data_IF_900418036321
#
_entry.id   IF_900418036321
#
_cell.length_a   1.000
_cell.length_b   1.000
_cell.length_c   1.000
_cell.angle_alpha   90.00
_cell.angle_beta   90.00
_cell.angle_gamma   90.00
#
_symmetry.space_group_name_H-M   'P 1'
#
loop_
_entity.id
_entity.type
_entity.pdbx_description
1 polymer ?
#
# COMPACT_ATOMS: atom_id res chain seq x y z
N UNK A 1 0.95 8.85 17.52
CA UNK A 1 2.20 8.91 18.46
C UNK A 1 2.77 10.05 18.31
N UNK A 2 3.17 10.86 18.52
CA UNK A 2 3.71 12.06 18.68
C UNK A 2 5.15 11.84 18.28
N UNK A 3 5.95 11.75 17.38
CA UNK A 3 7.35 11.37 16.95
C UNK A 3 7.81 12.97 17.23
N UNK A 4 8.71 12.94 18.46
CA UNK A 4 9.66 14.20 19.18
C UNK A 4 10.75 14.04 18.48
N UNK A 5 11.36 15.05 17.50
CA UNK A 5 12.52 15.17 16.55
C UNK A 5 14.16 15.23 17.79
N UNK A 6 13.30 15.57 19.21
CA UNK A 6 13.97 15.91 20.32
C UNK A 6 14.68 14.30 20.67
N UNK A 7 14.00 13.60 20.28
CA UNK A 7 14.42 11.84 21.20
C UNK A 7 15.55 11.50 20.14
N UNK A 8 16.55 11.44 20.37
CA UNK A 8 17.80 11.15 18.98
C UNK A 8 18.24 9.86 19.64
N UNK A 9 16.98 8.66 19.53
CA UNK A 9 17.90 7.20 20.29
C UNK A 9 18.64 6.95 18.50
N UNK A 10 19.80 7.08 18.12
CA UNK A 10 20.72 6.15 17.04
C UNK A 10 20.05 4.73 16.93
N UNK A 11 19.53 4.65 15.89
CA UNK A 11 19.12 3.53 15.35
C UNK A 11 19.43 2.43 15.29
N UNK A 12 21.03 2.78 15.51
CA UNK A 12 22.50 1.37 15.91
C UNK A 12 22.15 1.23 17.14
N UNK A 13 21.34 1.90 18.25
CA UNK A 13 21.00 1.56 19.89
C UNK A 13 19.57 0.76 19.90
N UNK A 14 19.06 0.80 19.17
CA UNK A 14 17.42 0.08 19.19
C UNK A 14 17.94 -1.73 19.06
N UNK A 15 17.34 -2.29 20.28
CA UNK A 15 17.39 -3.74 20.12
C UNK A 15 16.62 -4.49 19.36
N UNK A 16 18.03 -5.58 18.36
CA UNK A 16 16.64 -6.09 17.50
C UNK A 16 15.60 -6.76 17.53
N UNK A 17 14.71 -6.13 17.09
CA UNK A 17 13.23 -6.76 16.65
C UNK A 17 12.40 -6.06 17.84
N UNK A 18 12.45 -4.91 18.48
CA UNK A 18 11.60 -4.01 18.81
C UNK A 18 12.25 -2.74 18.96
N UNK A 19 11.43 -1.58 19.23
CA UNK A 19 11.64 -0.25 19.08
C UNK A 19 11.75 -0.23 20.76
N UNK A 20 12.89 0.71 21.14
CA UNK A 20 13.13 1.27 22.53
C UNK A 20 11.65 1.51 22.92
N UNK A 21 11.37 1.10 24.04
CA UNK A 21 10.07 1.78 24.60
C UNK A 21 10.15 3.24 24.59
N UNK A 22 9.34 4.17 24.55
CA UNK A 22 9.22 5.40 24.67
C UNK A 22 9.37 6.17 25.93
N UNK A 23 9.90 7.30 25.92
CA UNK A 23 10.30 7.38 27.08
C UNK A 23 8.99 8.11 28.03
N UNK A 24 9.05 7.54 29.07
CA UNK A 24 7.65 8.66 29.69
C UNK A 24 7.85 10.16 29.63
N UNK A 25 8.52 10.32 29.67
CA UNK A 25 8.78 12.11 29.62
C UNK A 25 8.23 12.29 28.51
N UNK A 26 8.11 11.32 27.34
CA UNK A 26 7.42 11.89 26.08
C UNK A 26 6.12 11.76 25.85
N UNK A 27 5.16 12.74 25.74
CA UNK A 27 3.55 12.96 25.99
C UNK A 27 3.35 11.57 24.94
N UNK A 28 2.88 10.91 25.38
CA UNK A 28 2.00 10.17 24.64
C UNK A 28 0.19 10.23 24.86
N UNK A 29 -0.22 9.87 23.49
CA UNK A 29 -2.01 10.05 23.42
C UNK A 29 -2.39 9.04 22.66
N UNK A 30 -3.40 8.06 22.65
CA UNK A 30 -4.22 7.15 22.65
C UNK A 30 -4.57 7.64 20.89
N UNK A 31 -4.62 7.06 20.04
CA UNK A 31 -5.69 7.22 19.01
C UNK A 31 -6.94 7.79 18.94
N UNK A 32 -7.50 6.87 19.83
CA UNK A 32 -8.84 7.24 20.45
C UNK A 32 -9.34 8.81 20.87
N UNK A 33 -7.79 9.27 21.60
CA UNK A 33 -7.99 10.52 22.33
C UNK A 33 -7.64 11.76 21.26
N UNK A 34 -7.23 11.58 20.03
CA UNK A 34 -7.67 12.06 18.46
C UNK A 34 -8.88 13.25 18.11
N UNK A 35 -8.87 14.09 18.79
CA UNK A 35 -10.25 14.85 18.53
C UNK A 35 -9.91 15.91 17.73
N UNK A 36 -9.22 15.86 16.49
CA UNK A 36 -8.76 17.19 15.53
C UNK A 36 -9.78 16.44 14.67
N UNK A 37 -10.89 18.13 14.56
CA UNK A 37 -11.58 18.01 13.41
C UNK A 37 -11.13 17.79 11.98
N UNK A 38 -10.06 18.24 11.83
CA UNK A 38 -9.45 18.03 10.17
C UNK A 38 -9.42 16.30 9.95
N UNK A 39 -8.90 15.67 10.63
CA UNK A 39 -9.05 14.62 10.60
C UNK A 39 -10.08 14.08 9.79
N UNK A 40 -9.41 13.17 8.72
CA UNK A 40 -9.99 12.28 7.33
C UNK A 40 -9.76 11.44 7.51
N UNK A 41 -10.88 10.14 7.83
CA UNK A 41 -10.92 8.77 8.03
C UNK A 41 -10.03 8.28 6.70
N UNK A 42 -9.47 6.85 6.22
CA UNK A 42 -9.07 6.11 5.10
C UNK A 42 -10.46 6.07 4.34
N UNK A 43 -10.17 6.28 3.19
CA UNK A 43 -11.50 5.80 2.26
C UNK A 43 -11.35 4.40 2.13
N UNK A 44 -9.93 3.89 2.39
CA UNK A 44 -10.26 1.92 2.72
C UNK A 44 -9.13 1.56 3.26
N UNK A 45 -9.29 0.54 4.03
CA UNK A 45 -8.30 -0.13 4.87
C UNK A 45 -7.72 -1.59 4.58
N UNK A 46 -6.97 -2.15 4.16
CA UNK A 46 -6.74 -3.37 3.49
C UNK A 46 -5.74 -4.20 4.35
N UNK A 47 -6.47 -5.33 4.71
CA UNK A 47 -6.09 -6.23 5.72
C UNK A 47 -6.21 -5.81 6.92
N UNK A 48 -7.26 -4.88 7.84
CA UNK A 48 -7.22 -4.53 8.89
C UNK A 48 -7.35 -6.17 9.95
N UNK A 49 -6.46 -6.23 11.11
CA UNK A 49 -6.29 -7.39 11.70
C UNK A 49 -7.42 -7.26 13.30
N UNK A 50 -7.55 -8.51 13.58
CA UNK A 50 -8.29 -8.37 15.19
C UNK A 50 -7.16 -8.12 16.35
N UNK A 51 -8.15 -7.75 17.24
CA UNK A 51 -7.17 -7.58 18.28
C UNK A 51 -6.42 -9.15 18.79
N UNK A 52 -5.31 -8.70 19.30
CA UNK A 52 -4.71 -9.86 19.83
C UNK A 52 -3.71 -10.53 18.37
N UNK A 53 -4.11 -9.97 17.20
CA UNK A 53 -2.68 -10.57 16.35
C UNK A 53 -1.31 -10.41 16.51
N UNK A 54 -0.76 -11.58 16.20
CA UNK A 54 0.77 -11.65 16.25
C UNK A 54 1.31 -10.90 15.06
N UNK A 55 1.55 -9.59 15.69
CA UNK A 55 2.79 -8.45 14.91
C UNK A 55 4.01 -9.39 14.20
N UNK A 56 4.16 -10.25 14.94
CA UNK A 56 5.50 -11.21 14.31
C UNK A 56 5.42 -11.99 13.30
N UNK A 57 4.66 -12.32 13.02
CA UNK A 57 4.14 -13.08 11.72
C UNK A 57 4.18 -12.05 10.21
N UNK A 58 5.39 -12.55 9.97
CA UNK A 58 5.82 -11.66 8.94
C UNK A 58 4.41 -12.05 7.56
N UNK A 59 3.58 -10.60 6.84
CA UNK A 59 3.14 -10.42 5.56
C UNK A 59 1.58 -10.41 5.46
N UNK A 60 0.95 -10.86 6.50
CA UNK A 60 0.06 -11.20 6.73
C UNK A 60 -1.40 -10.09 7.17
N UNK A 61 -0.70 -9.05 7.38
CA UNK A 61 -1.45 -8.03 8.10
C UNK A 61 -1.58 -6.72 7.60
N UNK A 62 -0.77 -6.90 5.65
CA UNK A 62 -0.75 -5.44 5.39
C UNK A 62 -0.61 -5.99 3.94
N UNK A 63 -0.87 -4.90 3.08
CA UNK A 63 -0.59 -5.05 1.46
C UNK A 63 0.91 -4.67 1.30
N UNK A 64 1.16 -3.79 2.03
CA UNK A 64 2.26 -2.84 2.40
C UNK A 64 2.14 -1.76 0.85
N UNK A 65 1.36 -0.61 0.78
CA UNK A 65 1.22 -0.33 -0.53
C UNK A 65 2.50 0.82 -0.41
N UNK A 66 2.61 0.34 -2.41
CA UNK A 66 3.73 1.12 -2.63
C UNK A 66 4.12 2.41 -3.16
N UNK A 67 2.43 2.43 -3.82
CA UNK A 67 2.46 3.72 -4.35
C UNK A 67 1.17 3.96 -4.95
N UNK A 68 -0.10 5.03 -5.01
CA UNK A 68 -0.75 5.41 -5.42
C UNK A 68 -0.93 6.34 -6.78
N UNK A 69 -1.89 6.00 -7.65
CA UNK A 69 -2.05 6.83 -8.96
C UNK A 69 -3.94 6.72 -9.31
N UNK A 70 -4.27 7.98 -9.86
CA UNK A 70 -5.49 8.57 -9.87
C UNK A 70 -5.97 7.74 -11.87
N UNK A 71 -6.40 6.82 -11.85
CA UNK A 71 -6.78 6.86 -13.64
C UNK A 71 -7.90 8.17 -13.64
N UNK A 72 -7.48 9.09 -14.33
CA UNK A 72 -8.73 10.00 -14.54
C UNK A 72 -9.15 10.01 -16.18
N UNK A 73 -8.77 9.11 -17.07
CA UNK A 73 -8.92 8.66 -18.51
C UNK A 73 -10.43 7.74 -18.56
N UNK A 74 -10.88 7.89 -20.22
CA UNK A 74 -11.93 7.14 -20.44
C UNK A 74 -11.60 6.05 -21.35
N UNK A 75 -10.66 5.74 -21.75
CA UNK A 75 -9.85 5.02 -22.37
C UNK A 75 -10.08 3.50 -22.55
N UNK A 76 -9.82 2.90 -21.19
CA UNK A 76 -10.33 2.40 -20.06
C UNK A 76 -12.23 2.06 -19.91
N UNK A 77 -13.07 1.31 -20.50
CA UNK A 77 -14.17 1.53 -19.94
C UNK A 77 -14.46 0.82 -18.68
N UNK A 78 -15.27 1.61 -17.76
CA UNK A 78 -15.63 1.44 -16.33
C UNK A 78 -14.21 1.81 -15.34
N UNK A 79 -12.98 2.53 -15.71
CA UNK A 79 -11.80 3.07 -15.28
C UNK A 79 -11.47 4.28 -14.87
N UNK A 80 -12.32 4.98 -15.24
CA UNK A 80 -12.14 6.43 -15.27
C UNK A 80 -12.69 6.85 -13.39
N UNK A 81 -12.38 7.56 -12.81
CA UNK A 81 -12.48 7.86 -11.59
C UNK A 81 -12.01 6.80 -10.72
N UNK A 82 -10.68 5.75 -10.96
CA UNK A 82 -10.24 4.68 -10.25
C UNK A 82 -9.22 5.01 -9.08
N UNK A 83 -8.70 5.12 -7.75
CA UNK A 83 -7.40 4.74 -7.20
C UNK A 83 -6.79 3.40 -7.30
N UNK A 84 -5.57 3.30 -8.20
CA UNK A 84 -4.57 2.34 -8.56
C UNK A 84 -3.87 2.13 -7.18
N UNK A 85 -3.75 1.40 -6.60
CA UNK A 85 -3.23 1.14 -5.27
C UNK A 85 -2.48 0.39 -5.19
N UNK A 86 -0.55 -0.04 -5.54
CA UNK A 86 0.12 -0.60 -5.78
C UNK A 86 0.44 -1.57 -4.42
N UNK A 87 0.49 -2.87 -4.71
CA UNK A 87 1.29 -3.82 -3.48
C UNK A 87 2.48 -4.64 -3.71
N UNK A 88 3.56 -4.24 -2.78
CA UNK A 88 4.95 -4.73 -2.76
C UNK A 88 4.85 -5.92 -2.35
N UNK A 89 4.01 -6.58 -1.38
CA UNK A 89 3.72 -7.43 -0.97
C UNK A 89 3.16 -8.62 -1.38
N UNK A 90 1.53 -8.42 -1.96
CA UNK A 90 0.76 -9.36 -2.66
C UNK A 90 0.91 -9.05 -4.51
N UNK A 91 2.08 -8.48 -4.88
CA UNK A 91 1.67 -8.29 -6.12
C UNK A 91 1.24 -8.39 -6.92
N UNK A 92 0.10 -7.63 -6.55
CA UNK A 92 -0.91 -6.80 -7.16
C UNK A 92 -1.06 -5.30 -7.25
N UNK A 93 -1.93 -4.76 -8.14
CA UNK A 93 -2.36 -3.48 -8.14
C UNK A 93 -3.68 -3.28 -7.72
N UNK A 94 -4.50 -2.93 -6.55
CA UNK A 94 -5.51 -2.66 -6.51
C UNK A 94 -6.97 -1.78 -6.78
N UNK A 95 -7.61 -1.75 -7.40
CA UNK A 95 -8.30 -0.65 -8.26
C UNK A 95 -9.49 -0.49 -7.72
N UNK A 96 -9.43 0.85 -6.88
CA UNK A 96 -10.75 1.32 -5.93
C UNK A 96 -11.67 2.14 -6.84
N UNK A 97 -12.86 1.75 -7.50
CA UNK A 97 -13.80 3.07 -8.31
C UNK A 97 -14.50 3.69 -7.01
N UNK A 98 -13.34 5.03 -7.60
CA UNK A 98 -14.36 6.42 -6.36
C UNK A 98 -15.70 6.86 -6.89
N UNK A 99 -16.67 7.31 -6.12
CA UNK A 99 -17.82 7.86 -6.15
C UNK A 99 -17.75 8.89 -7.00
N UNK A 100 -18.73 9.39 -7.05
CA UNK A 100 -18.62 10.81 -7.96
C UNK A 100 -18.12 12.17 -7.22
N UNK A 101 -18.15 12.32 -5.83
CA UNK A 101 -17.87 13.03 -5.11
C UNK A 101 -16.34 13.11 -4.67
N UNK A 102 -15.66 11.54 -4.67
CA UNK A 102 -14.32 11.58 -5.11
C UNK A 102 -14.10 11.00 -2.81
N UNK A 103 -14.73 10.66 -2.67
CA UNK A 103 -14.87 11.03 -0.97
C UNK A 103 -15.13 9.31 -0.84
N UNK A 104 -15.68 8.43 -1.63
CA UNK A 104 -16.23 6.89 -1.13
C UNK A 104 -15.41 6.10 -2.04
N UNK A 105 -15.82 5.05 -1.84
CA UNK A 105 -15.33 3.72 -2.82
C UNK A 105 -16.88 3.50 -2.66
N UNK A 106 -16.54 2.80 -3.94
CA UNK A 106 -18.35 2.49 -4.63
C UNK A 106 -18.03 0.93 -4.44
N UNK A 107 -16.96 0.20 -4.84
CA UNK A 107 -17.62 -1.46 -4.46
C UNK A 107 -16.13 -1.81 -3.85
N UNK A 108 -15.98 -3.13 -3.93
CA UNK A 108 -14.52 -3.88 -3.15
C UNK A 108 -13.64 -3.82 -4.03
N UNK A 109 -12.16 -3.11 -3.46
CA UNK A 109 -10.88 -3.23 -4.25
C UNK A 109 -10.99 -4.63 -5.72
N UNK A 110 -10.61 -4.15 -6.65
CA UNK A 110 -10.40 -4.93 -7.65
C UNK A 110 -9.26 -5.47 -7.79
N UNK A 111 -8.86 -6.64 -7.67
CA UNK A 111 -7.40 -6.97 -7.96
C UNK A 111 -6.97 -7.15 -9.15
N UNK A 112 -6.18 -6.20 -10.23
CA UNK A 112 -5.49 -6.34 -10.84
C UNK A 112 -3.92 -6.70 -11.01
N UNK A 113 -3.50 -7.38 -12.29
CA UNK A 113 -1.86 -7.87 -12.54
C UNK A 113 -1.20 -8.51 -12.08
N UNK A 114 -2.06 -9.76 -10.82
CA UNK A 114 -1.58 -10.66 -9.65
C UNK A 114 -0.09 -11.26 -10.41
N UNK A 115 1.09 -11.15 -9.45
CA UNK A 115 2.10 -11.98 -10.23
C UNK A 115 2.84 -12.34 -9.27
N UNK A 116 4.23 -12.76 -9.04
CA UNK A 116 5.34 -12.37 -8.46
C UNK A 116 6.41 -11.18 -8.09
N UNK A 117 5.78 -10.66 -8.89
CA UNK A 117 6.54 -9.45 -8.94
C UNK A 117 5.75 -8.51 -7.03
N UNK A 118 6.79 -7.47 -7.23
CA UNK A 118 6.82 -6.27 -6.26
C UNK A 118 6.45 -4.71 -6.78
N UNK A 119 5.44 -4.44 -6.79
CA UNK A 119 4.73 -3.44 -7.61
C UNK A 119 5.40 -2.15 -6.85
N UNK A 120 5.83 -0.93 -7.04
CA UNK A 120 6.61 -0.15 -6.40
C UNK A 120 5.95 1.06 -6.87
N UNK A 121 5.63 1.54 -8.00
CA UNK A 121 4.87 2.64 -8.85
C UNK A 121 4.20 2.68 -9.91
N UNK A 122 3.50 3.46 -10.39
CA UNK A 122 2.66 3.48 -11.68
C UNK A 122 2.30 4.42 -12.21
N UNK A 123 2.74 4.89 -13.42
CA UNK A 123 2.78 5.67 -14.50
C UNK A 123 1.37 5.16 -15.34
N UNK A 124 0.80 6.45 -16.09
CA UNK A 124 -0.45 6.79 -16.86
C UNK A 124 0.09 7.09 -18.10
N UNK A 125 0.07 6.92 -19.24
CA UNK A 125 0.60 7.09 -20.31
C UNK A 125 -0.75 8.07 -21.23
N UNK A 126 -0.67 9.35 -21.17
CA UNK A 126 -1.19 10.24 -22.19
C UNK A 126 -2.81 9.27 -22.65
N UNK A 127 -2.04 8.51 -23.26
CA UNK A 127 -3.16 7.54 -24.11
C UNK A 127 -4.75 7.07 -23.60
N UNK A 128 -3.65 7.25 -21.89
CA UNK A 128 -4.93 6.41 -20.74
C UNK A 128 -4.99 4.61 -21.27
N UNK A 129 -4.26 4.22 -22.41
CA UNK A 129 -4.71 2.63 -22.33
C UNK A 129 -3.25 1.94 -22.21
N UNK A 130 -1.82 2.78 -21.87
CA UNK A 130 -0.75 2.51 -21.48
C UNK A 130 -0.45 2.78 -20.37
N UNK A 131 -0.32 1.61 -19.07
CA UNK A 131 0.41 1.28 -17.76
C UNK A 131 1.61 1.23 -17.67
N UNK A 132 2.44 2.16 -16.78
CA UNK A 132 4.08 1.33 -16.67
C UNK A 132 3.89 1.46 -15.24
N UNK A 133 4.45 -0.05 -14.95
CA UNK A 133 4.38 -0.22 -13.72
C UNK A 133 6.21 -0.78 -13.13
N UNK A 134 6.47 -0.61 -12.23
CA UNK A 134 7.71 -0.09 -11.64
C UNK A 134 8.08 -1.22 -10.66
N UNK A 135 8.84 -2.06 -10.68
CA UNK A 135 8.98 -3.20 -9.57
C UNK A 135 10.50 -2.82 -8.84
N UNK A 136 10.49 -3.59 -7.62
CA UNK A 136 10.97 -3.70 -6.85
C UNK A 136 12.77 -4.86 -6.85
N UNK A 137 14.32 -4.65 -7.01
CA UNK A 137 14.60 -5.68 -7.51
C UNK A 137 15.06 -6.84 -6.72
N UNK A 138 14.45 -6.51 -5.62
CA UNK A 138 14.44 -7.48 -4.20
C UNK A 138 13.22 -7.26 -3.04
N UNK A 139 13.01 -8.44 -2.29
CA UNK A 139 12.35 -7.93 -1.11
C UNK A 139 10.83 -9.23 -0.36
N UNK A 140 10.56 -9.57 0.19
CA UNK A 140 9.44 -10.49 0.43
C UNK A 140 8.68 -10.40 -0.71
N UNK A 141 7.96 -11.12 -1.01
CA UNK A 141 6.46 -11.11 -1.90
C UNK A 141 5.36 -12.85 -1.73
N UNK A 142 4.28 -12.33 -1.69
CA UNK A 142 3.16 -13.41 -1.23
C UNK A 142 2.51 -13.49 -2.30
N UNK A 143 1.93 -15.04 -3.03
CA UNK A 143 0.97 -15.28 -3.77
C UNK A 143 -0.36 -14.47 -3.18
N UNK A 144 -1.27 -15.17 -3.94
CA UNK A 144 -2.47 -14.59 -3.55
C UNK A 144 -3.15 -15.68 -2.19
N UNK A 145 -2.22 -16.75 -2.26
CA UNK A 145 -3.05 -17.75 -1.40
C UNK A 145 -2.46 -17.59 -0.12
N UNK A 146 -0.94 -16.05 -0.13
CA UNK A 146 -0.37 -16.06 0.84
C UNK A 146 0.82 -16.50 1.80
N UNK A 147 1.26 -17.53 0.51
CA UNK A 147 2.35 -18.50 0.59
C UNK A 147 3.69 -17.47 -0.34
N UNK A 148 4.50 -17.82 0.51
CA UNK A 148 5.88 -17.06 0.31
C UNK A 148 6.59 -17.23 -1.15
N UNK A 149 6.26 -16.41 -1.96
CA UNK A 149 7.00 -16.39 -3.49
C UNK A 149 8.43 -16.19 -3.58
N UNK A 150 9.46 -17.24 -3.62
CA UNK A 150 10.61 -17.42 -3.59
C UNK A 150 11.78 -16.35 -4.64
N UNK A 151 10.86 -16.77 -6.11
CA UNK A 151 12.05 -15.77 -6.79
C UNK A 151 11.01 -14.39 -7.43
N UNK A 152 11.41 -13.38 -7.30
CA UNK A 152 10.35 -12.22 -8.35
C UNK A 152 10.48 -12.46 -9.84
N UNK A 153 8.99 -12.35 -10.65
CA UNK A 153 9.21 -12.52 -12.02
C UNK A 153 9.84 -11.49 -12.95
N UNK A 154 10.20 -10.07 -12.15
CA UNK A 154 10.59 -9.45 -13.12
C UNK A 154 10.99 -8.06 -11.94
N UNK A 155 12.48 -8.29 -11.57
CA UNK A 155 13.13 -7.77 -10.53
C UNK A 155 13.49 -6.52 -11.19
N UNK A 156 13.32 -4.99 -10.42
CA UNK A 156 13.99 -3.65 -10.93
C UNK A 156 13.45 -3.32 -12.46
N UNK A 157 12.18 -4.00 -12.79
CA UNK A 157 12.01 -3.63 -13.93
C UNK A 157 11.10 -2.44 -14.24
N UNK A 158 10.93 -2.16 -15.57
CA UNK A 158 9.19 -1.18 -15.64
C UNK A 158 8.55 -2.30 -16.73
N UNK A 159 7.86 -2.45 -16.27
CA UNK A 159 6.84 -3.35 -16.97
C UNK A 159 5.61 -2.04 -18.13
N UNK A 160 5.44 -2.48 -18.99
CA UNK A 160 4.40 -1.92 -19.70
C UNK A 160 3.42 -2.82 -20.15
N UNK A 161 2.08 -2.60 -19.94
CA UNK A 161 0.59 -2.68 -20.33
C UNK A 161 -0.33 -2.37 -20.66
N UNK A 162 -0.67 -2.67 -21.86
CA UNK A 162 -1.23 -2.24 -23.02
C UNK A 162 -2.85 -2.61 -22.92
N UNK A 163 -3.93 -2.05 -23.01
CA UNK A 163 -5.09 -2.22 -22.85
C UNK A 163 -5.56 -2.72 -24.34
N UNK A 164 -5.81 -3.73 -25.12
CA UNK A 164 -6.12 -3.39 -26.56
C UNK A 164 -7.88 -4.21 -26.40
N UNK A 165 -8.82 -3.19 -26.74
CA UNK A 165 -10.21 -3.54 -26.96
C UNK A 165 -10.50 -4.78 -27.48
#
# INVERSE_FOLDING_TARGET
>A
ANWSASTPTPCAKLPPGGGAAIPASVPQQTESSFTNQQFMPPLRTFFTVETGYDLTRTGNATIAPGGVNVYTRDAIPGWKNSLMVLSLIRGAVYRLQLAADGRSVKEPPRELFSSANRYRDIAINRDGRTLYLATDPSGPNRDASGAVVQKLANPGSILEIKYTP
#
